data_IF_998445972265
#
_entry.id   IF_998445972265
#
_cell.length_a   1.000
_cell.length_b   1.000
_cell.length_c   1.000
_cell.angle_alpha   90.00
_cell.angle_beta   90.00
_cell.angle_gamma   90.00
#
_symmetry.space_group_name_H-M   'P 1'
#
loop_
_entity.id
_entity.type
_entity.pdbx_description
1 polymer ?
#
# COMPACT_ATOMS: atom_id res chain seq x y z
N UNK A 1 1.06 -36.75 -7.85
CA UNK A 1 1.00 -35.21 -6.88
C UNK A 1 1.09 -34.39 -7.50
N UNK A 2 1.37 -34.31 -8.50
CA UNK A 2 2.02 -32.52 -9.14
C UNK A 2 0.18 -32.00 -9.67
N UNK A 3 -0.17 -33.11 -10.42
CA UNK A 3 -1.29 -32.85 -11.00
C UNK A 3 -2.78 -32.97 -9.76
N UNK A 4 -2.44 -33.44 -8.61
CA UNK A 4 -3.46 -33.78 -8.00
C UNK A 4 -3.43 -32.03 -7.04
N UNK A 5 -2.43 -31.15 -6.57
CA UNK A 5 -2.09 -30.10 -6.36
C UNK A 5 -2.61 -29.23 -7.28
N UNK A 6 -2.38 -29.23 -8.58
CA UNK A 6 -3.18 -28.43 -9.71
C UNK A 6 -4.59 -28.56 -9.51
N UNK A 7 -5.27 -29.76 -9.34
CA UNK A 7 -6.49 -29.60 -9.55
C UNK A 7 -7.24 -29.13 -8.48
N UNK A 8 -6.48 -28.95 -7.39
CA UNK A 8 -7.00 -28.70 -5.83
C UNK A 8 -7.16 -27.43 -6.05
N UNK A 9 -5.94 -26.71 -6.66
CA UNK A 9 -5.87 -24.99 -6.62
C UNK A 9 -6.68 -24.55 -7.70
N UNK A 10 -7.32 -25.64 -8.77
CA UNK A 10 -8.27 -24.50 -9.42
C UNK A 10 -9.64 -24.69 -8.97
N UNK A 11 -9.93 -26.54 -8.13
CA UNK A 11 -10.92 -25.91 -7.45
C UNK A 11 -11.31 -24.80 -6.24
N UNK A 12 -10.39 -24.99 -5.64
CA UNK A 12 -10.04 -23.47 -4.73
C UNK A 12 -10.28 -22.65 -5.24
N UNK A 13 -9.26 -22.02 -6.43
CA UNK A 13 -9.72 -20.58 -6.89
C UNK A 13 -11.18 -20.56 -7.42
N UNK A 14 -11.68 -21.39 -8.08
CA UNK A 14 -13.09 -21.26 -8.37
C UNK A 14 -14.02 -21.67 -7.14
N UNK A 15 -13.77 -21.63 -6.00
CA UNK A 15 -14.91 -21.67 -4.78
C UNK A 15 -14.93 -20.61 -4.33
N UNK A 16 -13.35 -19.95 -4.81
CA UNK A 16 -13.26 -18.54 -4.31
C UNK A 16 -13.84 -17.68 -5.01
N UNK A 17 -14.21 -17.68 -5.70
CA UNK A 17 -13.89 -16.50 -7.03
C UNK A 17 -15.63 -15.61 -6.81
N UNK A 18 -16.73 -16.08 -6.33
CA UNK A 18 -17.92 -15.65 -6.17
C UNK A 18 -17.76 -14.76 -4.44
N UNK A 19 -17.47 -15.49 -3.65
CA UNK A 19 -17.09 -14.89 -2.19
C UNK A 19 -15.93 -13.61 -2.85
N UNK A 20 -14.99 -13.45 -3.28
CA UNK A 20 -13.94 -12.57 -3.50
C UNK A 20 -14.88 -11.56 -4.20
N UNK A 21 -15.43 -11.99 -5.08
CA UNK A 21 -16.38 -10.97 -6.48
C UNK A 21 -17.18 -9.74 -4.83
N UNK A 22 -17.99 -10.62 -3.93
CA UNK A 22 -18.85 -10.45 -2.85
C UNK A 22 -18.26 -9.22 -1.85
N UNK A 23 -17.37 -9.57 -1.56
CA UNK A 23 -16.06 -9.13 -0.47
C UNK A 23 -15.93 -7.66 -1.60
N UNK A 24 -15.58 -7.77 -2.61
CA UNK A 24 -15.19 -5.93 -3.42
C UNK A 24 -16.35 -5.25 -3.37
N UNK A 25 -17.72 -5.91 -3.43
CA UNK A 25 -19.04 -4.69 -3.36
C UNK A 25 -18.99 -4.44 -2.04
N UNK A 26 -18.97 -5.54 -0.88
CA UNK A 26 -18.96 -4.89 0.30
C UNK A 26 -18.02 -3.95 1.05
N UNK A 27 -16.51 -3.98 0.67
CA UNK A 27 -15.56 -3.28 0.54
C UNK A 27 -15.68 -1.60 0.22
N UNK A 28 -16.41 -1.69 -1.74
CA UNK A 28 -16.52 -0.35 -2.37
C UNK A 28 -17.96 -0.06 -1.48
N UNK A 29 -19.02 -0.63 -0.65
CA UNK A 29 -20.24 -0.26 0.41
C UNK A 29 -19.22 0.53 1.47
N UNK A 30 -18.35 -0.12 1.92
CA UNK A 30 -17.73 0.46 2.82
C UNK A 30 -17.10 1.79 2.78
N UNK A 31 -16.07 2.29 1.53
CA UNK A 31 -15.29 2.62 1.00
C UNK A 31 -16.66 4.22 0.90
N UNK A 32 -17.77 3.93 0.26
CA UNK A 32 -18.64 4.73 0.20
C UNK A 32 -19.34 5.64 1.24
N UNK A 33 -19.76 4.35 1.71
CA UNK A 33 -20.44 5.03 3.53
C UNK A 33 -19.38 5.68 4.33
N UNK A 34 -17.68 5.64 4.34
CA UNK A 34 -17.02 6.16 4.79
C UNK A 34 -16.37 7.49 4.64
N UNK A 35 -16.49 7.69 2.61
CA UNK A 35 -16.61 8.72 2.13
C UNK A 35 -17.55 9.86 2.36
N UNK A 36 -18.54 9.11 2.06
CA UNK A 36 -20.28 9.83 2.76
C UNK A 36 -19.89 10.81 4.11
N UNK A 37 -19.49 10.10 4.98
CA UNK A 37 -19.40 10.19 6.54
C UNK A 37 -18.15 11.62 6.77
N UNK A 38 -17.15 11.45 6.04
CA UNK A 38 -16.01 11.67 6.16
C UNK A 38 -15.10 11.40 7.50
N UNK A 39 -15.29 10.18 7.57
CA UNK A 39 -14.48 8.97 8.03
C UNK A 39 -13.53 8.48 7.83
N UNK A 40 -12.43 8.29 8.46
CA UNK A 40 -10.99 7.61 7.89
C UNK A 40 -10.81 6.48 8.72
N UNK A 41 -11.66 6.20 9.56
CA UNK A 41 -11.43 4.89 10.48
C UNK A 41 -13.01 4.19 10.97
N UNK A 42 -13.75 3.11 10.84
CA UNK A 42 -14.80 2.43 11.36
C UNK A 42 -14.64 1.64 12.33
N UNK A 43 -15.19 1.40 13.75
CA UNK A 43 -14.64 -0.13 14.47
C UNK A 43 -15.94 -0.18 14.20
N UNK A 44 -16.45 -1.88 14.31
CA UNK A 44 -17.89 -2.59 14.78
C UNK A 44 -16.91 -3.49 15.78
N UNK A 45 -18.04 -4.28 16.02
CA UNK A 45 -17.73 -5.82 16.74
C UNK A 45 -17.02 -6.66 15.95
N UNK A 46 -17.27 -6.61 14.84
CA UNK A 46 -16.28 -7.80 13.83
C UNK A 46 -15.16 -7.01 13.00
N UNK A 47 -14.92 -6.45 13.77
CA UNK A 47 -13.47 -6.00 12.53
C UNK A 47 -13.41 -4.13 12.96
N UNK A 48 -12.16 -3.78 12.12
CA UNK A 48 -12.35 -1.85 12.41
C UNK A 48 -11.63 -1.94 10.26
N UNK A 49 -12.70 -0.77 9.89
CA UNK A 49 -11.73 -0.91 8.54
C UNK A 49 -11.08 0.99 8.51
N UNK A 50 -10.29 0.98 8.20
CA UNK A 50 -9.81 2.12 7.93
C UNK A 50 -8.78 2.26 7.01
N UNK A 51 -8.52 3.50 6.42
CA UNK A 51 -8.10 4.13 4.83
C UNK A 51 -6.26 3.92 5.58
N UNK A 52 -5.52 3.27 4.77
CA UNK A 52 -4.59 3.81 4.85
C UNK A 52 -3.73 4.36 3.46
N UNK A 53 -2.61 4.99 3.74
CA UNK A 53 -2.12 5.77 2.75
C UNK A 53 -0.80 4.89 2.43
N UNK A 54 -0.85 4.33 1.73
CA UNK A 54 0.91 3.76 0.87
C UNK A 54 1.60 4.77 0.19
N UNK A 55 2.77 4.81 0.84
CA UNK A 55 3.71 5.85 0.14
C UNK A 55 4.53 5.03 -0.80
N UNK A 56 4.77 5.14 -2.28
CA UNK A 56 5.98 4.45 -2.64
C UNK A 56 6.36 5.54 -2.86
N UNK A 57 7.68 5.07 -3.10
CA UNK A 57 8.95 6.26 -3.57
C UNK A 57 10.06 5.58 -4.73
N UNK A 58 9.79 6.78 -5.80
CA UNK A 58 10.41 6.20 -6.96
C UNK A 58 11.87 7.26 -7.74
N UNK A 59 12.70 6.05 -7.94
CA UNK A 59 13.91 7.23 -8.40
C UNK A 59 13.53 7.36 -9.85
N UNK A 60 13.07 8.74 -10.37
CA UNK A 60 12.79 9.14 -11.30
C UNK A 60 14.39 9.88 -12.21
N UNK A 61 15.08 10.54 -11.18
CA UNK A 61 16.57 10.98 -12.19
C UNK A 61 17.70 10.84 -10.73
N UNK A 62 18.54 9.64 -11.37
CA UNK A 62 19.72 9.03 -10.49
C UNK A 62 20.68 10.14 -10.57
N UNK A 63 21.22 10.96 -11.33
CA UNK A 63 22.19 11.71 -11.27
C UNK A 63 21.79 13.02 -10.11
N UNK A 64 20.80 13.58 -10.49
CA UNK A 64 20.09 14.74 -9.66
C UNK A 64 20.22 14.12 -8.06
N UNK A 65 19.40 13.26 -7.76
CA UNK A 65 19.77 12.68 -6.60
C UNK A 65 21.10 12.44 -6.14
N UNK A 66 21.77 11.76 -6.61
CA UNK A 66 23.01 11.58 -6.46
C UNK A 66 24.15 12.96 -5.93
N UNK A 67 23.79 13.79 -7.01
CA UNK A 67 24.34 15.05 -6.86
C UNK A 67 24.04 16.15 -5.31
N UNK A 68 22.42 15.89 -5.00
CA UNK A 68 22.09 16.41 -3.65
C UNK A 68 22.56 15.36 -2.61
N UNK A 69 22.40 14.10 -2.63
CA UNK A 69 22.98 13.41 -1.47
C UNK A 69 24.44 13.83 -1.13
N UNK A 70 25.55 13.87 -2.34
CA UNK A 70 26.71 14.05 -1.90
C UNK A 70 27.19 16.17 -1.33
N UNK A 71 26.13 16.67 -1.96
CA UNK A 71 26.28 18.21 -1.64
C UNK A 71 25.69 18.23 0.02
N UNK A 72 24.28 17.31 0.53
CA UNK A 72 23.51 17.57 1.82
C UNK A 72 24.42 16.56 2.57
N UNK A 73 25.52 15.44 2.23
CA UNK A 73 26.29 14.88 3.05
C UNK A 73 25.36 13.39 3.41
N UNK A 74 24.22 13.13 3.00
CA UNK A 74 22.79 12.09 3.39
C UNK A 74 22.90 10.90 2.56
N UNK A 75 24.38 9.67 3.24
CA UNK A 75 24.32 8.55 2.20
C UNK A 75 23.25 7.86 2.74
N UNK A 76 22.58 8.15 4.04
CA UNK A 76 21.68 7.22 4.54
C UNK A 76 20.21 7.12 3.86
N UNK A 77 20.59 7.46 2.78
CA UNK A 77 19.60 7.62 1.63
C UNK A 77 19.21 6.01 0.83
N UNK A 78 20.46 5.56 0.85
CA UNK A 78 20.61 4.41 -0.01
C UNK A 78 20.78 3.00 0.62
N UNK A 79 20.29 2.72 1.70
CA UNK A 79 20.85 1.81 2.44
C UNK A 79 19.61 0.22 1.84
N UNK A 80 19.25 0.31 0.95
CA UNK A 80 18.49 -0.64 0.43
C UNK A 80 17.53 -0.28 -0.64
N UNK A 81 16.59 0.73 -0.82
CA UNK A 81 15.91 1.37 -1.54
C UNK A 81 16.23 2.50 -1.03
N UNK A 82 15.51 3.86 -1.79
CA UNK A 82 15.27 5.01 -1.01
C UNK A 82 14.20 4.78 0.47
N UNK A 83 15.30 5.21 1.31
CA UNK A 83 14.05 4.60 2.05
C UNK A 83 13.15 5.42 2.36
N UNK A 84 11.61 5.40 2.35
CA UNK A 84 10.92 5.79 2.84
C UNK A 84 10.89 6.53 4.50
N UNK A 85 11.71 6.16 5.27
CA UNK A 85 11.74 6.40 6.31
C UNK A 85 12.56 7.24 6.83
N UNK A 86 13.83 7.59 5.90
CA UNK A 86 14.58 8.19 5.74
C UNK A 86 14.13 9.65 5.18
N UNK A 87 13.36 9.78 4.44
CA UNK A 87 12.56 10.66 3.27
C UNK A 87 11.74 11.47 4.54
N UNK A 88 10.73 10.47 5.17
CA UNK A 88 10.10 11.03 6.33
C UNK A 88 10.70 11.70 7.44
N UNK A 89 11.63 11.20 7.89
CA UNK A 89 12.34 11.53 9.13
C UNK A 89 13.05 12.66 9.17
N UNK A 90 13.46 12.99 7.40
CA UNK A 90 13.74 14.66 7.11
C UNK A 90 13.05 15.51 6.81
N UNK A 91 11.31 15.24 6.59
CA UNK A 91 10.06 16.31 5.99
C UNK A 91 10.34 16.55 4.64
N UNK A 92 11.51 15.96 4.02
CA UNK A 92 11.97 16.81 2.25
C UNK A 92 12.14 15.50 1.74
N UNK A 93 11.38 15.83 0.57
CA UNK A 93 11.62 14.40 -0.69
C UNK A 93 12.73 14.98 -1.53
N UNK A 94 14.11 14.71 -1.61
CA UNK A 94 15.13 14.70 -2.45
C UNK A 94 14.60 15.25 -3.87
N UNK A 95 15.05 15.53 -4.65
CA UNK A 95 15.30 15.62 -5.89
C UNK A 95 15.31 14.51 -6.82
N UNK A 96 14.99 14.57 -7.81
CA UNK A 96 15.09 13.32 -8.36
C UNK A 96 14.48 12.17 -7.80
N UNK A 97 13.69 12.42 -6.86
CA UNK A 97 12.55 11.48 -6.57
C UNK A 97 11.35 11.37 -6.57
N UNK A 98 9.96 10.80 -7.24
CA UNK A 98 8.81 10.52 -7.18
C UNK A 98 8.06 10.05 -6.14
N UNK A 99 7.09 10.26 -5.45
CA UNK A 99 6.23 10.01 -3.96
C UNK A 99 4.74 9.95 -5.14
N UNK A 100 4.06 8.33 -4.72
CA UNK A 100 3.02 7.88 -5.30
C UNK A 100 2.46 7.56 -3.66
N UNK A 101 1.39 8.37 -4.34
CA UNK A 101 0.33 8.00 -2.28
C UNK A 101 -0.64 7.02 -2.97
N UNK A 102 -1.00 6.11 -2.46
CA UNK A 102 -2.22 4.89 -2.34
C UNK A 102 -3.02 5.16 -1.39
N UNK A 103 -4.38 5.69 -1.25
CA UNK A 103 -5.20 4.82 -0.63
C UNK A 103 -5.57 3.84 -0.67
N UNK A 104 -5.55 3.13 0.20
CA UNK A 104 -6.24 1.65 0.43
C UNK A 104 -6.91 1.41 1.86
N UNK A 105 -7.94 1.02 1.22
CA UNK A 105 -9.17 0.11 2.45
C UNK A 105 -8.54 -0.58 3.58
N UNK A 106 -8.57 -0.80 4.39
CA UNK A 106 -7.67 -1.93 4.96
C UNK A 106 -8.81 -2.21 6.39
N UNK A 107 -9.42 -4.19 6.50
CA UNK A 107 -10.03 -4.03 7.39
C UNK A 107 -9.14 -5.46 8.27
N UNK A 108 -8.88 -5.04 9.14
CA UNK A 108 -8.85 -5.53 9.98
C UNK A 108 -9.94 -6.35 10.89
N UNK A 109 -9.66 -7.61 11.27
CA UNK A 109 -10.20 -8.62 12.39
C UNK A 109 -9.78 -8.10 14.04
N UNK A 110 -10.80 -8.23 14.66
CA UNK A 110 -11.01 -7.70 16.15
C UNK A 110 -10.99 -9.08 17.20
#
# INVERSE_FOLDING_TARGET
MIEQIANLEAEHKRALKLPLEQLKIVEAGIVEAMDREGLTNVRTPSGTAYFSILETFHVVDRLVLDNWVIENRVPDIYYSRVSARVIRDRGQIPPGVDVTYKRELRIRES
#
